data_IF_898947033853
#
_entry.id   IF_898947033853
#
_cell.length_a   1.000
_cell.length_b   1.000
_cell.length_c   1.000
_cell.angle_alpha   90.00
_cell.angle_beta   90.00
_cell.angle_gamma   90.00
#
_symmetry.space_group_name_H-M   'P 1'
#
loop_
_entity.id
_entity.type
_entity.pdbx_description
1 polymer ?
#
# COMPACT_ATOMS: atom_id res chain seq x y z
N UNK A 1 32.96 -17.57 -12.93
CA UNK A 1 32.47 -16.51 -12.42
C UNK A 1 31.17 -15.32 -13.05
N UNK A 2 30.48 -14.86 -12.49
CA UNK A 2 29.28 -14.52 -12.92
C UNK A 2 29.56 -12.94 -13.36
N UNK A 3 29.10 -12.67 -15.07
CA UNK A 3 28.71 -11.31 -15.98
C UNK A 3 27.34 -10.75 -15.69
N UNK A 4 27.31 -9.81 -14.84
CA UNK A 4 26.06 -9.37 -14.90
C UNK A 4 26.01 -8.11 -15.70
N UNK A 5 25.15 -7.81 -16.94
CA UNK A 5 24.81 -6.95 -17.64
C UNK A 5 23.44 -6.16 -16.86
N UNK A 6 23.46 -4.88 -16.97
CA UNK A 6 22.26 -3.83 -16.92
C UNK A 6 21.51 -4.31 -18.07
N UNK A 7 20.19 -4.60 -17.94
CA UNK A 7 18.95 -5.07 -18.32
C UNK A 7 18.17 -3.36 -18.45
N UNK A 8 17.76 -3.38 -17.49
CA UNK A 8 17.32 -2.26 -16.94
C UNK A 8 17.40 -1.64 -15.84
N UNK A 9 17.68 0.18 -16.01
CA UNK A 9 17.91 0.93 -15.23
C UNK A 9 16.40 2.00 -14.66
N UNK A 10 15.94 1.27 -13.49
CA UNK A 10 14.59 1.74 -12.72
C UNK A 10 14.57 2.76 -12.11
N UNK A 11 15.71 3.07 -11.37
CA UNK A 11 16.08 4.17 -10.55
C UNK A 11 16.44 5.56 -11.80
N UNK A 12 16.98 5.75 -13.21
CA UNK A 12 17.61 6.75 -13.91
C UNK A 12 15.87 7.51 -13.84
N UNK A 13 14.89 7.09 -14.34
CA UNK A 13 13.83 7.92 -14.38
C UNK A 13 13.19 8.41 -13.22
N UNK A 14 13.61 8.73 -12.51
CA UNK A 14 13.11 8.97 -11.15
C UNK A 14 14.54 9.44 -10.22
N UNK A 15 15.63 9.44 -10.66
CA UNK A 15 16.70 10.43 -9.73
C UNK A 15 16.48 11.68 -9.20
N UNK A 16 15.63 12.43 -10.11
CA UNK A 16 15.62 13.75 -9.61
C UNK A 16 14.08 14.19 -8.88
N UNK A 17 13.40 12.67 -8.59
CA UNK A 17 12.14 13.33 -7.50
C UNK A 17 12.26 12.73 -6.42
N UNK A 18 12.64 12.84 -5.82
CA UNK A 18 12.81 13.07 -3.90
C UNK A 18 11.64 11.66 -3.41
N UNK A 19 10.73 11.98 -4.05
CA UNK A 19 9.38 10.95 -3.25
C UNK A 19 8.90 9.59 -4.43
N UNK A 20 9.59 9.79 -5.44
CA UNK A 20 9.57 8.88 -5.86
C UNK A 20 10.67 7.92 -5.84
N UNK A 21 12.07 8.37 -5.47
CA UNK A 21 13.00 7.72 -5.45
C UNK A 21 12.70 6.96 -3.71
N UNK A 22 12.16 7.64 -3.24
CA UNK A 22 11.95 7.13 -1.57
C UNK A 22 10.91 5.99 -1.87
N UNK A 23 9.81 5.72 -2.74
CA UNK A 23 8.93 5.17 -3.06
C UNK A 23 10.01 3.85 -3.68
N UNK A 24 10.02 4.01 -4.22
CA UNK A 24 11.53 2.57 -4.72
C UNK A 24 12.26 2.08 -3.80
N UNK A 25 12.18 2.87 -3.05
CA UNK A 25 12.91 2.12 -2.06
C UNK A 25 12.41 1.62 -0.98
N UNK A 26 11.27 2.38 -0.78
CA UNK A 26 10.34 1.55 0.04
C UNK A 26 9.60 0.27 -0.80
N UNK A 27 9.11 -0.09 -2.06
CA UNK A 27 8.98 -1.12 -2.56
C UNK A 27 9.78 -2.26 -2.16
N UNK A 28 11.25 -2.34 -2.28
CA UNK A 28 12.53 -3.04 -2.33
C UNK A 28 12.30 -3.50 -0.44
N UNK A 29 12.11 -2.70 0.09
CA UNK A 29 12.53 -2.54 1.84
C UNK A 29 11.18 -3.21 2.18
N UNK A 30 9.89 -2.66 1.42
CA UNK A 30 8.40 -3.67 2.05
C UNK A 30 8.94 -5.40 1.56
N UNK A 31 8.71 -5.46 0.55
CA UNK A 31 8.73 -6.77 -0.63
C UNK A 31 9.95 -7.24 0.14
N UNK A 32 10.83 -7.16 0.72
CA UNK A 32 11.83 -8.20 1.19
C UNK A 32 11.75 -7.89 3.03
N UNK A 33 11.00 -7.24 3.75
CA UNK A 33 10.50 -7.14 4.80
C UNK A 33 8.99 -8.50 4.97
N UNK A 34 8.51 -8.74 3.96
CA UNK A 34 7.24 -9.41 4.08
C UNK A 34 7.59 -11.37 2.97
N UNK A 35 8.01 -10.77 2.14
CA UNK A 35 8.28 -12.07 1.52
C UNK A 35 9.09 -13.02 2.05
N UNK A 36 8.42 -14.47 1.87
CA UNK A 36 9.19 -16.00 2.18
C UNK A 36 10.71 -16.05 1.12
N UNK A 37 11.55 -16.18 2.41
CA UNK A 37 12.67 -16.68 1.37
C UNK A 37 12.53 -18.09 0.94
N UNK A 38 13.24 -18.16 -0.47
CA UNK A 38 13.42 -19.32 -0.97
C UNK A 38 11.88 -19.99 -1.58
N UNK A 39 10.88 -18.89 -1.54
CA UNK A 39 9.96 -19.16 -2.03
C UNK A 39 9.59 -18.56 -3.86
N UNK A 40 9.45 -19.38 -4.87
CA UNK A 40 9.08 -18.84 -5.55
C UNK A 40 7.26 -17.73 -5.85
N UNK A 41 7.48 -16.25 -6.07
CA UNK A 41 6.22 -15.84 -5.91
C UNK A 41 6.03 -15.18 -7.46
N UNK A 42 6.08 -15.73 -8.76
CA UNK A 42 5.84 -15.24 -10.09
C UNK A 42 4.93 -13.59 -9.81
N UNK A 43 3.47 -13.88 -9.28
CA UNK A 43 3.09 -12.89 -9.34
C UNK A 43 3.16 -11.74 -8.64
N UNK A 44 3.90 -11.52 -7.28
CA UNK A 44 4.40 -10.78 -6.93
C UNK A 44 5.56 -9.80 -7.20
N UNK A 45 6.56 -10.92 -7.75
CA UNK A 45 7.64 -10.52 -8.38
C UNK A 45 7.44 -9.55 -9.81
N UNK A 46 5.91 -9.78 -10.61
CA UNK A 46 5.30 -9.02 -11.53
C UNK A 46 4.91 -7.93 -11.82
N UNK A 47 4.60 -8.00 -10.63
CA UNK A 47 3.46 -6.43 -9.97
C UNK A 47 4.73 -5.63 -9.47
N UNK A 48 5.57 -5.69 -8.86
CA UNK A 48 6.62 -5.51 -8.17
C UNK A 48 7.17 -4.69 -9.36
N UNK A 49 7.63 -5.24 -10.89
CA UNK A 49 8.48 -4.92 -11.97
C UNK A 49 7.52 -4.12 -12.74
N UNK A 50 6.10 -4.34 -12.37
CA UNK A 50 4.97 -3.01 -13.03
C UNK A 50 5.19 -1.89 -12.75
N UNK A 51 5.31 -1.56 -11.13
CA UNK A 51 4.88 -0.88 -10.23
C UNK A 51 6.28 -0.23 -10.38
N UNK A 52 7.72 -0.69 -10.22
CA UNK A 52 9.24 0.17 -10.74
C UNK A 52 8.97 1.06 -12.30
N UNK A 53 7.88 0.43 -13.22
CA UNK A 53 8.05 1.15 -14.91
C UNK A 53 7.32 2.40 -15.08
N UNK A 54 5.91 1.91 -14.02
CA UNK A 54 5.24 2.87 -13.75
C UNK A 54 5.00 4.02 -13.04
N UNK A 55 6.40 4.22 -12.03
CA UNK A 55 6.59 4.94 -11.17
C UNK A 55 6.66 6.48 -11.71
N UNK A 56 7.34 6.71 -12.84
CA UNK A 56 7.52 8.06 -13.23
C UNK A 56 6.21 8.64 -13.63
N UNK A 57 5.09 7.68 -13.74
CA UNK A 57 3.41 8.34 -14.20
C UNK A 57 3.20 9.00 -13.08
N UNK A 58 2.33 9.73 -13.22
CA UNK A 58 1.31 11.29 -12.35
C UNK A 58 0.83 10.18 -11.42
N UNK A 59 -0.07 9.08 -11.16
CA UNK A 59 -0.95 8.25 -10.18
C UNK A 59 -0.04 7.09 -9.67
N UNK A 60 1.26 7.42 -9.68
CA UNK A 60 2.44 6.67 -9.10
C UNK A 60 2.14 6.79 -7.38
N UNK A 61 1.52 7.04 -6.50
CA UNK A 61 1.33 7.39 -5.40
C UNK A 61 -0.15 6.57 -5.18
N UNK A 62 -1.16 6.62 -6.03
CA UNK A 62 -2.29 5.93 -6.11
C UNK A 62 -1.85 4.12 -6.29
N UNK A 63 -1.00 4.48 -7.14
CA UNK A 63 -0.24 2.50 -7.91
C UNK A 63 0.51 2.02 -6.34
N UNK A 64 1.06 2.87 -5.77
CA UNK A 64 1.88 2.49 -4.58
C UNK A 64 0.96 1.81 -3.56
N UNK A 65 -0.08 2.50 -3.04
CA UNK A 65 -1.26 2.21 -2.23
C UNK A 65 -2.14 1.10 -2.33
N UNK A 66 -2.21 0.79 -4.10
CA UNK A 66 -2.92 -0.31 -4.33
C UNK A 66 -2.16 -1.84 -4.23
N UNK A 67 -0.71 -1.39 -4.44
CA UNK A 67 0.34 -2.46 -4.66
C UNK A 67 0.27 -3.34 -3.58
N UNK A 68 0.34 -2.04 -2.26
CA UNK A 68 0.48 -2.75 -0.80
C UNK A 68 -0.50 -3.70 -0.59
N UNK A 69 -1.77 -2.97 -1.24
CA UNK A 69 -3.25 -3.81 -0.64
C UNK A 69 -3.60 -4.90 -1.61
N UNK A 70 -2.40 -5.34 -2.62
CA UNK A 70 -2.36 -6.19 -3.50
C UNK A 70 -1.25 -7.31 -2.75
N UNK A 71 -0.29 -6.97 -2.02
CA UNK A 71 0.89 -7.33 -1.36
C UNK A 71 -0.15 -8.14 -0.22
N UNK A 72 -0.69 -7.69 0.46
CA UNK A 72 -1.70 -7.91 1.92
C UNK A 72 -2.80 -8.96 1.18
N UNK A 73 -2.77 -8.89 -0.19
CA UNK A 73 -4.00 -10.21 -0.49
C UNK A 73 -2.86 -11.48 -0.92
N UNK A 74 -1.91 -11.19 -1.48
CA UNK A 74 -1.07 -12.09 -1.71
C UNK A 74 -0.69 -12.69 -0.22
N UNK A 75 -0.48 -12.17 1.14
CA UNK A 75 -0.03 -12.14 2.11
C UNK A 75 -0.50 -13.11 2.81
N UNK A 76 -2.22 -13.29 2.33
CA UNK A 76 -2.91 -13.61 3.08
C UNK A 76 -4.37 -12.53 4.45
N UNK A 77 -3.64 -11.79 4.19
CA UNK A 77 -4.02 -10.38 4.88
C UNK A 77 -5.48 -9.31 4.35
N UNK A 78 -5.78 -10.32 3.10
CA UNK A 78 -6.53 -9.58 1.88
C UNK A 78 -7.84 -8.06 2.72
N UNK A 79 -8.28 -7.35 2.42
CA UNK A 79 -9.06 -6.84 2.91
C UNK A 79 -10.20 -6.77 1.88
N UNK A 80 -11.70 -7.04 2.68
CA UNK A 80 -13.07 -7.36 2.51
C UNK A 80 -13.42 -5.99 1.75
N UNK A 81 -13.25 -5.00 1.09
CA UNK A 81 -13.70 -3.50 0.59
C UNK A 81 -15.13 -3.89 -0.06
N UNK A 82 -15.64 -4.94 -0.23
CA UNK A 82 -16.40 -4.94 -1.19
C UNK A 82 -17.93 -4.84 -0.27
N UNK A 83 -18.51 -4.68 0.44
CA UNK A 83 -19.41 -4.68 1.43
C UNK A 83 -19.62 -4.12 2.71
N UNK A 84 -20.22 -3.69 3.09
CA UNK A 84 -20.63 -3.50 4.91
C UNK A 84 -20.29 -4.36 6.11
N UNK A 85 -19.91 -4.82 6.73
CA UNK A 85 -19.35 -5.44 7.69
C UNK A 85 -20.64 -5.94 8.38
N UNK A 86 -21.18 -4.70 8.49
CA UNK A 86 -22.43 -5.07 9.92
C UNK A 86 -23.95 -5.25 8.75
N UNK A 87 -23.59 -4.39 7.60
CA UNK A 87 -25.06 -3.85 6.84
C UNK A 87 -25.07 -4.87 5.56
N UNK A 88 -24.10 -5.30 4.66
CA UNK A 88 -24.17 -5.62 3.91
C UNK A 88 -24.33 -4.71 2.80
N UNK A 89 -24.55 -3.27 2.76
CA UNK A 89 -24.90 -2.78 2.00
C UNK A 89 -23.22 -2.61 1.35
N UNK A 90 -23.31 -1.84 -0.13
CA UNK A 90 -22.16 -1.29 -1.09
C UNK A 90 -21.80 0.03 -0.55
N UNK A 91 -22.93 0.95 -0.39
CA UNK A 91 -22.60 2.52 -0.39
C UNK A 91 -22.02 2.78 0.52
N UNK A 92 -21.75 3.93 1.09
CA UNK A 92 -21.23 4.98 1.86
C UNK A 92 -19.90 4.36 2.68
N UNK A 93 -19.48 3.39 2.21
CA UNK A 93 -17.87 2.40 2.59
C UNK A 93 -16.56 3.37 2.76
N UNK A 94 -16.72 4.53 4.31
CA UNK A 94 -15.57 5.37 4.59
C UNK A 94 -15.04 4.65 5.70
N UNK A 95 -14.89 3.53 5.96
CA UNK A 95 -14.14 3.05 7.43
C UNK A 95 -13.77 1.39 6.86
N UNK A 96 -12.68 1.18 7.45
CA UNK A 96 -12.34 -0.52 7.78
C UNK A 96 -12.14 -1.12 8.82
N UNK A 97 -12.44 -1.54 9.69
CA UNK A 97 -12.39 -2.48 10.93
C UNK A 97 -11.02 -3.09 10.98
N UNK A 98 -10.49 -2.46 12.27
CA UNK A 98 -8.98 -3.26 12.07
C UNK A 98 -8.89 -4.65 12.61
N UNK A 99 -10.06 -5.20 12.62
CA UNK A 99 -10.43 -6.23 13.96
C UNK A 99 -10.95 -7.43 12.43
N UNK A 100 -11.37 -7.53 11.62
CA UNK A 100 -11.73 -7.99 10.73
C UNK A 100 -11.43 -7.70 9.14
N UNK A 101 -10.97 -6.79 8.49
CA UNK A 101 -10.37 -6.02 7.55
C UNK A 101 -11.20 -6.25 6.50
N UNK A 102 -12.61 -5.64 7.45
CA UNK A 102 -13.74 -5.12 6.51
C UNK A 102 -13.95 -3.57 6.15
N UNK A 103 -14.63 -3.37 5.49
CA UNK A 103 -15.41 -2.43 5.01
C UNK A 103 -16.29 -2.05 6.09
N UNK A 104 -16.60 -0.89 6.18
CA UNK A 104 -17.74 -0.57 7.19
C UNK A 104 -18.50 1.02 6.78
N UNK A 105 -19.99 1.52 6.33
CA UNK A 105 -20.43 2.29 6.36
C UNK A 105 -20.51 3.36 7.16
N UNK A 106 -20.65 4.86 6.79
CA UNK A 106 -20.79 5.58 7.39
C UNK A 106 -21.42 5.16 8.35
N UNK A 107 -22.79 5.05 8.76
CA UNK A 107 -23.50 4.95 9.61
C UNK A 107 -23.27 3.80 10.69
N UNK A 108 -22.62 2.57 9.89
CA UNK A 108 -22.41 1.64 10.63
C UNK A 108 -21.91 1.97 11.69
N UNK A 109 -20.69 2.72 11.11
CA UNK A 109 -19.13 2.94 11.83
C UNK A 109 -19.38 3.81 12.80
N UNK A 110 -20.44 5.04 12.46
CA UNK A 110 -20.54 6.11 13.51
C UNK A 110 -19.99 5.84 15.57
N UNK A 111 -20.80 5.00 15.61
CA UNK A 111 -20.35 4.83 17.13
C UNK A 111 -19.41 3.92 17.34
N UNK A 112 -18.08 3.51 16.10
CA UNK A 112 -17.06 2.96 16.65
C UNK A 112 -15.80 4.12 15.82
N UNK A 113 -16.06 4.91 15.52
CA UNK A 113 -15.25 6.07 14.14
C UNK A 113 -13.99 5.76 15.36
N UNK A 114 -13.93 6.06 15.68
CA UNK A 114 -12.12 6.64 17.04
C UNK A 114 -11.34 4.86 16.82
N UNK A 115 -12.00 3.90 16.30
CA UNK A 115 -11.58 2.82 16.43
C UNK A 115 -11.21 2.15 14.83
N UNK A 116 -11.76 2.78 14.06
CA UNK A 116 -11.93 2.10 12.70
C UNK A 116 -10.73 3.16 11.85
N UNK A 117 -10.08 2.30 11.09
CA UNK A 117 -9.12 3.06 9.73
C UNK A 117 -10.23 3.56 8.86
N UNK A 118 -9.40 5.08 8.27
CA UNK A 118 -10.37 5.64 7.13
C UNK A 118 -10.47 4.36 5.88
N UNK A 119 -10.95 4.59 5.29
CA UNK A 119 -11.66 4.04 3.98
C UNK A 119 -11.81 4.89 2.69
N UNK A 120 -10.59 5.09 2.10
CA UNK A 120 -10.49 6.05 0.49
C UNK A 120 -10.91 5.66 -0.31
N UNK A 121 -12.09 6.28 -1.08
CA UNK A 121 -12.74 5.92 -2.34
C UNK A 121 -11.97 5.51 -3.23
N UNK A 122 -10.81 5.69 -3.84
CA UNK A 122 -10.03 5.91 -5.24
C UNK A 122 -9.45 4.24 -4.64
N UNK A 123 -9.35 3.09 -3.71
CA UNK A 123 -9.23 1.84 -3.28
C UNK A 123 -10.28 1.24 -3.61
N UNK A 124 -11.67 1.74 -3.63
CA UNK A 124 -13.00 0.84 -4.07
C UNK A 124 -13.08 1.21 -5.35
N UNK A 125 -13.64 2.13 -5.99
CA UNK A 125 -13.29 2.85 -7.30
C UNK A 125 -12.52 3.10 -8.39
N UNK A 126 -11.65 2.68 -9.19
CA UNK A 126 -10.91 3.18 -10.27
C UNK A 126 -10.86 4.55 -10.62
N UNK A 127 -12.42 5.03 -11.00
CA UNK A 127 -12.50 6.19 -11.51
C UNK A 127 -12.19 7.16 -10.66
N UNK A 128 -12.18 7.05 -9.20
CA UNK A 128 -11.75 8.27 -8.74
C UNK A 128 -10.05 8.61 -8.27
N UNK A 129 -9.80 9.56 -8.57
CA UNK A 129 -8.72 10.32 -8.12
C UNK A 129 -8.42 10.60 -6.58
N UNK A 130 -7.23 10.39 -6.26
CA UNK A 130 -6.95 10.30 -4.67
C UNK A 130 -6.34 12.18 -4.21
N UNK A 131 -6.86 12.38 -3.43
CA UNK A 131 -6.49 13.45 -3.18
C UNK A 131 -4.83 13.03 -1.91
N UNK A 132 -3.97 14.15 -1.87
CA UNK A 132 -2.59 13.88 -1.38
C UNK A 132 -3.30 13.51 0.54
N UNK A 133 -4.13 13.81 0.96
CA UNK A 133 -4.79 13.24 2.28
C UNK A 133 -5.10 11.83 1.92
N UNK A 134 -6.28 11.73 0.97
CA UNK A 134 -6.72 10.31 0.96
C UNK A 134 -5.03 9.09 0.72
N UNK A 135 -4.09 9.79 0.05
CA UNK A 135 -3.14 8.39 -0.42
C UNK A 135 -2.15 8.72 1.45
N UNK A 136 -2.42 9.26 1.94
CA UNK A 136 -2.06 9.12 3.52
C UNK A 136 -2.91 8.62 4.33
N UNK A 137 -4.47 8.64 4.07
CA UNK A 137 -5.37 7.45 4.82
C UNK A 137 -4.95 6.29 4.34
N UNK A 138 -4.75 5.90 2.92
CA UNK A 138 -4.69 5.07 2.44
C UNK A 138 -3.09 4.15 2.79
N UNK A 139 -2.44 5.15 2.83
CA UNK A 139 -0.77 4.49 3.67
C UNK A 139 -0.95 4.40 5.29
N UNK A 140 -1.98 4.93 6.23
CA UNK A 140 -2.22 4.59 7.05
C UNK A 140 -2.88 3.31 7.15
N UNK A 141 -3.75 2.76 6.13
CA UNK A 141 -4.57 1.62 6.55
C UNK A 141 -3.79 0.70 5.99
N UNK A 142 -3.30 0.69 4.75
CA UNK A 142 -1.91 -0.46 4.31
C UNK A 142 -1.13 -0.54 5.20
N UNK A 143 -0.85 0.05 6.08
CA UNK A 143 0.69 0.23 7.15
C UNK A 143 -0.41 -0.55 7.99
N UNK A 144 -1.17 -0.27 8.91
CA UNK A 144 -1.44 -1.36 9.81
C UNK A 144 -1.75 -2.22 9.66
N UNK A 145 -1.97 -3.15 8.51
CA UNK A 145 -2.41 -4.51 8.04
C UNK A 145 -0.60 -4.59 7.76
N UNK A 146 -0.04 -4.21 7.40
CA UNK A 146 1.02 -4.76 7.20
C UNK A 146 2.00 -5.10 8.27
N UNK A 147 2.16 -3.92 9.50
CA UNK A 147 2.31 -4.21 10.94
C UNK A 147 2.09 -5.18 11.30
N UNK A 148 1.07 -5.63 11.39
CA UNK A 148 -0.09 -6.75 12.14
C UNK A 148 0.68 -7.99 11.48
N UNK A 149 0.92 -8.00 9.85
CA UNK A 149 1.40 -9.16 9.33
C UNK A 149 2.36 -9.66 9.92
N UNK A 150 3.89 -8.44 9.88
CA UNK A 150 5.15 -8.92 10.57
C UNK A 150 5.14 -9.48 12.01
N UNK A 151 4.36 -8.29 12.89
CA UNK A 151 4.00 -8.72 14.67
C UNK A 151 3.55 -10.29 14.17
N UNK A 152 2.66 -10.45 13.62
CA UNK A 152 2.10 -12.25 13.72
C UNK A 152 2.95 -13.62 12.72
N UNK A 153 4.09 -12.92 12.52
CA UNK A 153 4.77 -13.65 11.28
C UNK A 153 6.31 -13.53 11.38
N UNK A 154 7.00 -12.81 11.20
CA UNK A 154 8.49 -12.33 11.33
C UNK A 154 8.64 -11.83 12.95
N UNK A 155 8.17 -11.06 13.69
CA UNK A 155 8.82 -10.55 15.24
C UNK A 155 9.90 -9.20 14.34
N UNK A 156 9.47 -8.33 13.30
CA UNK A 156 10.31 -7.44 13.08
C UNK A 156 10.09 -6.09 12.84
N UNK A 157 10.81 -4.88 12.73
CA UNK A 157 10.35 -4.03 12.55
C UNK A 157 9.69 -3.62 11.16
N UNK A 158 8.83 -2.79 10.97
CA UNK A 158 8.27 -2.15 9.78
C UNK A 158 9.48 -1.28 9.25
N UNK A 159 10.01 -1.51 7.99
CA UNK A 159 10.90 -0.75 7.09
C UNK A 159 10.71 0.55 7.44
N UNK A 160 11.85 1.48 7.56
CA UNK A 160 11.95 2.68 7.94
C UNK A 160 11.90 3.37 6.61
N UNK A 161 12.20 2.63 5.45
CA UNK A 161 12.08 3.01 4.05
C UNK A 161 10.91 3.56 3.42
N UNK A 162 9.74 2.81 4.48
CA UNK A 162 8.44 3.17 3.91
C UNK A 162 7.79 4.71 4.70
N UNK A 163 8.15 4.66 6.20
CA UNK A 163 8.17 6.15 7.06
C UNK A 163 8.68 7.58 6.07
N UNK A 164 10.31 7.33 5.67
CA UNK A 164 10.62 8.35 4.68
C UNK A 164 9.95 8.54 3.30
N UNK A 165 9.54 7.91 2.78
CA UNK A 165 8.29 8.04 1.56
C UNK A 165 6.93 8.82 2.39
N UNK A 166 6.00 7.99 3.49
CA UNK A 166 5.33 9.25 4.36
C UNK A 166 5.62 10.62 4.44
N UNK A 167 7.14 10.57 4.97
CA UNK A 167 7.59 11.96 5.37
C UNK A 167 7.66 12.98 3.98
N UNK A 168 8.58 12.11 2.82
CA UNK A 168 7.95 12.55 1.76
C UNK A 168 7.16 13.29 1.30
N UNK A 169 5.89 12.41 1.00
CA UNK A 169 4.93 13.00 0.83
C UNK A 169 4.10 13.86 1.75
N UNK A 170 4.20 14.01 2.84
CA UNK A 170 3.93 14.62 3.87
C UNK A 170 4.05 16.31 3.78
N UNK A 171 5.71 16.33 3.13
CA UNK A 171 6.35 17.80 2.91
C UNK A 171 5.41 18.44 1.48
N UNK A 172 4.99 19.37 1.23
CA UNK A 172 4.62 20.26 0.22
C UNK A 172 5.50 20.21 -0.54
N UNK A 173 5.49 20.23 -1.90
CA UNK A 173 6.54 20.35 -2.98
C UNK A 173 7.29 22.11 -2.69
N UNK A 174 8.39 22.20 -2.32
CA UNK A 174 8.97 23.09 -2.73
C UNK A 174 8.76 24.35 -4.06
#
# INVERSE_FOLDING_TARGET
>A
SFTCEMERAYSSAVLDDPARLAALSSYCAVANSTLPERVDEPGIFSALVEMMETLPGQDWQENYVKWELYLLSELGYGLDLSSCAATEQTEDLIYVSPKSGRAVSAGAGAPYKSKLLPLPEFLIEDSKSASPDDILKGLELTGYFLSRFLDDHRGGTFPGARDRLIESLRKKPR
#
